data_IF_667397345522
#
_entry.id   IF_667397345522
#
_cell.length_a   1.000
_cell.length_b   1.000
_cell.length_c   1.000
_cell.angle_alpha   90.00
_cell.angle_beta   90.00
_cell.angle_gamma   90.00
#
_symmetry.space_group_name_H-M   'P 1'
#
loop_
_entity.id
_entity.type
_entity.pdbx_description
1 polymer ?
#
# COMPACT_ATOMS: atom_id res chain seq x y z
N UNK A 1 4.30 10.77 37.42
CA UNK A 1 3.89 9.54 37.09
C UNK A 1 3.84 9.48 35.70
N UNK A 2 4.37 10.17 34.56
CA UNK A 2 3.86 10.57 33.68
C UNK A 2 4.43 10.58 32.65
N UNK A 3 5.32 9.42 32.17
CA UNK A 3 5.96 8.85 30.76
C UNK A 3 6.04 7.74 30.47
N UNK A 4 6.17 7.15 31.87
CA UNK A 4 6.48 5.31 31.74
C UNK A 4 4.91 4.65 31.61
N UNK A 5 3.93 5.06 32.02
CA UNK A 5 2.72 4.38 31.81
C UNK A 5 2.10 4.97 30.47
N UNK A 6 2.76 5.82 29.85
CA UNK A 6 1.93 6.08 28.66
C UNK A 6 2.91 5.35 27.44
N UNK A 7 4.44 4.83 27.73
CA UNK A 7 5.30 4.03 26.77
C UNK A 7 4.86 2.94 27.17
N UNK A 8 4.66 2.15 28.47
CA UNK A 8 3.97 0.90 28.71
C UNK A 8 3.00 0.30 27.41
N UNK A 9 1.79 1.61 27.60
CA UNK A 9 0.62 1.47 27.29
C UNK A 9 0.79 1.01 25.85
N UNK A 10 1.29 2.39 25.30
CA UNK A 10 1.74 2.15 23.42
C UNK A 10 2.30 0.77 23.13
N UNK A 11 3.24 0.34 24.24
CA UNK A 11 3.50 -1.19 23.74
C UNK A 11 2.95 -2.19 23.98
N UNK A 12 1.88 -2.30 24.84
CA UNK A 12 1.02 -3.07 25.21
C UNK A 12 0.01 -2.91 23.92
N UNK A 13 -0.35 -2.06 23.21
CA UNK A 13 -1.23 -1.89 22.06
C UNK A 13 -0.86 -2.13 21.10
N UNK A 14 0.80 -2.02 20.95
CA UNK A 14 1.93 -2.38 19.82
C UNK A 14 1.69 -4.44 19.53
N UNK A 15 1.99 -4.52 21.04
CA UNK A 15 1.84 -5.91 20.92
C UNK A 15 0.30 -6.90 20.79
N UNK A 16 -0.45 -6.58 21.29
CA UNK A 16 -2.06 -6.63 21.10
C UNK A 16 -2.47 -6.42 19.58
N UNK A 17 -1.92 -5.41 19.27
CA UNK A 17 -1.88 -5.23 17.65
C UNK A 17 -1.50 -6.08 17.15
N UNK A 18 -0.25 -6.22 17.60
CA UNK A 18 0.59 -7.68 16.57
C UNK A 18 0.22 -8.81 16.35
N UNK A 19 -0.54 -8.87 17.61
CA UNK A 19 -1.26 -10.50 17.80
C UNK A 19 -2.65 -10.45 16.94
N UNK A 20 -3.39 -9.26 16.73
CA UNK A 20 -4.63 -8.92 15.51
C UNK A 20 -4.24 -9.17 14.47
N UNK A 21 -3.46 -8.57 13.93
CA UNK A 21 -2.55 -8.52 12.85
C UNK A 21 -1.91 -9.99 12.33
N UNK A 22 -0.80 -10.44 13.30
CA UNK A 22 -1.09 -11.63 13.34
C UNK A 22 -1.78 -13.26 12.88
N UNK A 23 -2.46 -12.70 14.24
CA UNK A 23 -3.95 -13.82 13.95
C UNK A 23 -4.86 -13.21 12.81
N UNK A 24 -5.02 -12.40 11.83
CA UNK A 24 -5.63 -12.14 10.66
C UNK A 24 -4.86 -12.92 9.39
N UNK A 25 -3.43 -12.33 9.71
CA UNK A 25 -2.35 -13.06 9.05
C UNK A 25 -2.16 -14.50 8.82
N UNK A 26 -2.19 -15.19 9.96
CA UNK A 26 -2.15 -16.56 10.65
C UNK A 26 -3.56 -17.53 10.44
N UNK A 27 -4.47 -17.21 9.77
CA UNK A 27 -5.67 -17.81 9.62
C UNK A 27 -4.89 -18.77 8.92
N UNK A 28 -5.25 -20.51 8.68
CA UNK A 28 -4.59 -21.36 8.13
C UNK A 28 -4.44 -20.79 6.26
N UNK A 29 -3.93 -21.10 6.00
CA UNK A 29 -3.86 -21.25 4.14
C UNK A 29 -5.38 -21.75 3.52
N UNK A 30 -6.72 -21.04 3.53
CA UNK A 30 -7.52 -21.15 3.14
C UNK A 30 -7.63 -20.70 1.80
N UNK A 31 -7.57 -21.19 0.83
CA UNK A 31 -7.41 -20.87 -0.95
C UNK A 31 -8.43 -19.48 -1.05
N UNK A 32 -8.10 -18.36 -1.08
CA UNK A 32 -9.17 -16.95 -1.20
C UNK A 32 -10.49 -17.75 -1.84
N UNK A 33 -11.36 -17.85 -1.59
CA UNK A 33 -12.89 -17.90 -2.37
C UNK A 33 -13.28 -16.38 -3.20
N UNK A 34 -12.77 -16.54 -4.34
CA UNK A 34 -12.91 -15.19 -5.18
C UNK A 34 -14.65 -15.20 -5.10
N UNK A 35 -15.37 -15.91 -5.06
CA UNK A 35 -16.48 -15.58 -5.54
C UNK A 35 -16.74 -14.81 -3.99
N UNK A 36 -16.68 -15.14 -2.97
CA UNK A 36 -17.50 -14.72 -1.70
C UNK A 36 -16.33 -13.14 -1.22
N UNK A 37 -15.19 -13.27 -1.81
CA UNK A 37 -14.62 -12.10 -1.39
C UNK A 37 -15.33 -11.09 -2.71
N UNK A 38 -15.47 -11.46 -3.90
CA UNK A 38 -16.02 -10.42 -5.10
C UNK A 38 -17.44 -10.01 -4.41
N UNK A 39 -18.17 -10.76 -3.59
CA UNK A 39 -19.36 -10.69 -3.13
C UNK A 39 -19.49 -9.32 -1.92
N UNK A 40 -18.83 -10.18 -1.07
CA UNK A 40 -17.99 -8.71 0.44
C UNK A 40 -17.42 -7.27 -0.60
N UNK A 41 -17.14 -7.15 -1.31
CA UNK A 41 -16.66 -6.04 -2.34
C UNK A 41 -17.82 -5.18 -2.96
N UNK A 42 -19.16 -5.56 -3.26
CA UNK A 42 -20.53 -5.50 -3.77
C UNK A 42 -19.75 -5.67 -5.53
N UNK A 43 -18.98 -6.71 -5.35
CA UNK A 43 -18.89 -7.06 -7.02
C UNK A 43 -19.76 -8.30 -7.33
N UNK A 44 -20.71 -8.15 -7.72
CA UNK A 44 -21.81 -8.98 -8.46
C UNK A 44 -22.00 -10.10 -9.72
N UNK A 45 -21.09 -10.76 -9.82
CA UNK A 45 -20.72 -11.67 -10.77
C UNK A 45 -21.39 -12.63 -10.74
N UNK A 46 -21.67 -13.49 -11.95
CA UNK A 46 -22.11 -15.10 -11.78
C UNK A 46 -20.88 -15.96 -11.58
N UNK A 47 -21.03 -17.05 -11.19
CA UNK A 47 -19.41 -18.15 -10.79
C UNK A 47 -19.15 -18.16 -12.39
N UNK A 48 -19.40 -18.66 -13.20
CA UNK A 48 -19.19 -18.93 -14.51
C UNK A 48 -18.88 -17.66 -15.63
N UNK A 49 -18.99 -16.58 -15.28
CA UNK A 49 -18.19 -15.52 -15.93
C UNK A 49 -16.86 -15.42 -16.25
N UNK A 50 -16.25 -14.94 -17.58
CA UNK A 50 -15.33 -15.59 -17.78
C UNK A 50 -14.09 -14.11 -16.88
N UNK A 51 -15.01 -13.33 -16.43
CA UNK A 51 -14.15 -12.57 -15.28
C UNK A 51 -13.59 -12.59 -14.11
N UNK A 52 -14.58 -14.03 -13.91
CA UNK A 52 -14.02 -14.22 -12.67
C UNK A 52 -13.11 -15.28 -12.65
N UNK A 53 -12.55 -15.76 -13.72
CA UNK A 53 -12.01 -16.98 -14.52
C UNK A 53 -10.33 -15.97 -14.32
N UNK A 54 -10.66 -14.84 -15.02
CA UNK A 54 -9.37 -14.07 -15.30
C UNK A 54 -8.74 -13.63 -13.95
N UNK A 55 -9.75 -13.49 -13.11
CA UNK A 55 -9.36 -12.84 -11.74
C UNK A 55 -8.39 -14.01 -11.00
N UNK A 56 -8.90 -15.10 -11.48
CA UNK A 56 -8.78 -16.23 -10.82
C UNK A 56 -7.26 -16.70 -10.93
N UNK A 57 -7.19 -16.64 -12.39
CA UNK A 57 -5.77 -16.81 -13.35
C UNK A 57 -4.45 -15.74 -12.65
N UNK A 58 -4.90 -14.65 -12.77
CA UNK A 58 -3.79 -13.43 -12.60
C UNK A 58 -3.84 -13.68 -11.13
N UNK A 59 -4.83 -14.00 -9.94
CA UNK A 59 -4.35 -14.02 -8.34
C UNK A 59 -3.52 -15.45 -8.57
N UNK A 60 -3.62 -16.29 -8.97
CA UNK A 60 -2.55 -17.71 -8.86
C UNK A 60 -1.30 -17.36 -9.39
N UNK A 61 -1.66 -16.52 -10.83
CA UNK A 61 0.33 -16.03 -10.96
C UNK A 61 0.70 -14.88 -10.00
N UNK A 62 0.17 -14.02 -9.48
CA UNK A 62 0.45 -13.02 -8.58
C UNK A 62 0.65 -14.28 -6.95
N UNK A 63 -0.03 -15.26 -6.86
CA UNK A 63 0.09 -15.78 -5.17
C UNK A 63 1.77 -16.80 -5.92
N UNK A 64 1.72 -17.06 -7.19
CA UNK A 64 3.32 -18.20 -7.31
C UNK A 64 4.04 -16.55 -7.46
N UNK A 65 4.10 -15.96 -7.58
CA UNK A 65 5.32 -14.39 -7.41
C UNK A 65 5.71 -14.36 -6.17
N UNK A 66 4.65 -14.46 -5.01
CA UNK A 66 4.90 -14.77 -3.36
C UNK A 66 3.91 -13.82 -3.16
N UNK A 67 2.60 -13.07 -3.58
CA UNK A 67 1.90 -12.42 -3.03
C UNK A 67 1.00 -13.01 -2.09
N UNK A 68 0.15 -12.74 -1.06
CA UNK A 68 -0.83 -13.09 -0.14
C UNK A 68 -1.55 -12.15 0.83
N UNK A 69 -3.10 -11.97 -0.47
CA UNK A 69 -4.09 -11.35 -0.35
C UNK A 69 -4.94 -11.68 0.64
N UNK A 70 -4.49 -12.70 1.68
CA UNK A 70 -4.93 -13.03 2.83
C UNK A 70 -4.59 -11.51 3.93
N UNK A 71 -5.43 -10.87 4.26
CA UNK A 71 -5.94 -9.45 4.84
C UNK A 71 -4.61 -8.56 4.16
N UNK A 72 -4.98 -8.67 2.67
CA UNK A 72 -4.29 -7.88 2.21
C UNK A 72 -5.84 -7.04 0.78
N UNK A 73 -6.86 -6.55 1.72
CA UNK A 73 -8.00 -6.57 1.17
C UNK A 73 -8.33 -5.62 -0.07
N UNK A 74 -7.63 -4.93 0.02
CA UNK A 74 -7.85 -3.56 -0.89
C UNK A 74 -6.94 -3.55 -2.40
N UNK A 75 -5.48 -4.24 -2.01
CA UNK A 75 -4.65 -5.17 -3.23
C UNK A 75 -5.56 -6.16 -4.02
N UNK A 76 -6.47 -6.79 -3.05
CA UNK A 76 -7.35 -7.57 -4.21
C UNK A 76 -8.63 -6.68 -4.74
N UNK A 77 -9.29 -5.99 -4.40
CA UNK A 77 -9.98 -5.31 -4.98
C UNK A 77 -9.68 -4.50 -6.19
N UNK A 78 -8.65 -3.54 -5.50
CA UNK A 78 -8.14 -3.30 -6.95
C UNK A 78 -7.81 -3.92 -7.75
N UNK A 79 -7.25 -4.89 -7.76
CA UNK A 79 -6.57 -6.17 -9.00
C UNK A 79 -8.26 -6.73 -9.40
N UNK A 80 -8.96 -6.95 -8.88
CA UNK A 80 -10.31 -7.05 -9.34
C UNK A 80 -11.00 -6.10 -10.08
N UNK A 81 -11.65 -4.63 -9.74
CA UNK A 81 -11.94 -3.55 -10.22
C UNK A 81 -11.05 -3.30 -11.71
N UNK A 82 -9.73 -3.26 -11.54
CA UNK A 82 -8.71 -3.26 -12.37
C UNK A 82 -8.94 -4.37 -13.62
N UNK A 83 -8.82 -5.53 -13.41
CA UNK A 83 -9.41 -6.23 -14.53
C UNK A 83 -10.52 -5.54 -15.65
N UNK A 84 -11.46 -5.51 -14.40
CA UNK A 84 -12.67 -5.12 -15.14
C UNK A 84 -12.57 -3.39 -15.03
N UNK A 85 -11.88 -2.65 -15.45
CA UNK A 85 -11.29 -1.15 -16.10
C UNK A 85 -11.96 -0.59 -14.84
N UNK A 86 -12.26 -0.58 -13.82
CA UNK A 86 -12.83 0.35 -12.94
C UNK A 86 -12.07 0.95 -11.79
N UNK A 87 -10.84 0.59 -12.06
CA UNK A 87 -10.07 1.59 -11.56
C UNK A 87 -9.41 2.57 -12.06
N UNK A 88 -9.73 4.00 -12.07
CA UNK A 88 -9.21 4.83 -12.82
C UNK A 88 -7.65 4.80 -12.76
N UNK A 89 -6.80 5.45 -13.44
CA UNK A 89 -5.21 5.67 -13.29
C UNK A 89 -5.36 7.54 -12.91
N UNK A 90 -5.31 7.02 -11.49
CA UNK A 90 -5.14 8.45 -11.30
C UNK A 90 -3.45 9.30 -11.02
N UNK A 91 -2.43 8.64 -11.05
CA UNK A 91 -1.45 9.20 -11.26
C UNK A 91 -0.47 7.87 -11.56
N UNK A 92 0.91 7.89 -12.19
CA UNK A 92 1.74 7.30 -12.60
C UNK A 92 3.37 7.82 -11.83
N UNK A 93 4.13 7.14 -11.73
CA UNK A 93 5.25 7.28 -11.04
C UNK A 93 6.59 6.74 -11.60
N UNK A 94 7.01 8.10 -12.81
CA UNK A 94 8.13 7.93 -13.10
C UNK A 94 9.43 7.25 -13.08
N UNK A 95 9.80 7.74 -11.54
CA UNK A 95 10.91 7.20 -10.89
C UNK A 95 10.83 7.86 -9.36
N UNK A 96 11.67 6.80 -8.18
CA UNK A 96 11.81 7.65 -7.57
C UNK A 96 13.21 7.05 -6.94
N UNK A 97 13.44 7.61 -5.65
CA UNK A 97 14.59 7.03 -5.17
C UNK A 97 14.66 7.61 -3.63
N UNK A 98 15.71 6.77 -2.83
CA UNK A 98 15.41 6.76 -1.48
C UNK A 98 17.11 6.74 -1.42
N UNK A 99 17.25 7.72 -0.50
CA UNK A 99 18.74 8.00 0.69
C UNK A 99 19.01 7.53 1.82
N UNK A 100 19.41 6.78 2.57
CA UNK A 100 20.15 6.80 3.80
C UNK A 100 20.95 7.99 4.40
N UNK A 101 20.95 8.80 4.94
CA UNK A 101 21.79 9.45 5.72
C UNK A 101 22.55 9.09 6.86
N UNK A 102 23.61 9.10 7.24
CA UNK A 102 24.02 8.28 8.26
C UNK A 102 24.96 9.16 8.75
N UNK A 103 24.85 9.75 9.90
CA UNK A 103 25.65 10.59 10.53
C UNK A 103 25.88 10.48 11.90
N UNK A 104 26.90 11.33 12.75
CA UNK A 104 26.91 11.24 14.07
C UNK A 104 26.60 12.51 14.70
N UNK A 105 25.19 12.23 15.75
CA UNK A 105 24.60 13.45 16.13
C UNK A 105 25.05 13.47 17.33
N UNK A 106 25.41 14.33 18.52
CA UNK A 106 25.65 14.38 19.72
C UNK A 106 26.49 13.30 19.82
N UNK A 107 27.27 12.38 19.20
CA UNK A 107 27.67 11.23 19.63
C UNK A 107 27.63 9.93 19.51
N UNK A 108 25.97 9.71 18.82
CA UNK A 108 25.44 8.70 18.23
C UNK A 108 25.44 8.53 17.26
N UNK A 109 24.99 7.42 16.26
CA UNK A 109 25.10 7.76 15.23
C UNK A 109 23.38 7.76 14.98
N UNK A 110 23.09 8.75 14.03
CA UNK A 110 21.98 8.94 13.39
C UNK A 110 21.90 8.60 12.50
N UNK A 111 20.15 7.89 11.74
CA UNK A 111 20.19 7.55 10.63
C UNK A 111 18.56 8.33 10.06
N UNK A 112 18.92 8.91 9.14
CA UNK A 112 17.40 9.19 8.27
C UNK A 112 17.82 9.18 7.01
N UNK A 113 16.01 8.99 6.66
CA UNK A 113 16.10 8.62 5.46
C UNK A 113 15.14 10.00 4.20
N UNK A 114 16.08 10.31 3.22
CA UNK A 114 15.04 10.73 2.03
C UNK A 114 14.30 10.32 1.12
N UNK A 115 13.42 10.39 0.58
CA UNK A 115 12.85 10.33 -0.47
C UNK A 115 12.43 11.18 -1.66
N UNK A 116 13.03 10.92 -2.71
CA UNK A 116 12.48 12.04 -4.09
C UNK A 116 11.53 11.24 -4.44
N UNK A 117 10.73 11.75 -5.38
CA UNK A 117 9.53 11.13 -5.96
C UNK A 117 9.49 11.95 -7.34
N UNK A 118 9.22 11.73 -8.47
CA UNK A 118 9.02 12.39 -9.66
C UNK A 118 7.41 11.36 -10.07
N UNK A 119 6.13 12.09 -10.08
CA UNK A 119 4.90 11.70 -10.14
C UNK A 119 4.21 12.70 -11.33
N UNK A 120 3.59 11.38 -12.55
CA UNK A 120 2.84 12.32 -13.71
C UNK A 120 1.75 12.08 -13.01
N UNK A 121 0.56 13.00 -12.65
CA UNK A 121 -0.68 13.28 -12.67
C UNK A 121 -1.56 12.75 -14.33
N UNK A 122 -2.40 12.04 -13.98
CA UNK A 122 -3.18 11.58 -15.29
C UNK A 122 -3.92 12.91 -16.27
N UNK A 123 -3.52 12.96 -17.29
CA UNK A 123 -3.67 14.27 -18.01
C UNK A 123 -2.51 15.36 -18.26
N UNK A 124 -1.68 15.30 -17.37
CA UNK A 124 -0.57 16.06 -17.26
C UNK A 124 0.33 15.88 -18.29
N UNK A 125 1.02 17.09 -18.75
CA UNK A 125 2.37 16.72 -19.37
C UNK A 125 3.25 16.72 -18.88
N UNK A 126 3.67 17.66 -17.97
CA UNK A 126 4.83 17.52 -16.65
C UNK A 126 4.69 16.61 -15.38
N UNK A 127 5.32 16.15 -15.27
CA UNK A 127 5.65 15.38 -13.40
C UNK A 127 6.10 16.72 -12.40
N UNK A 128 5.36 16.15 -11.48
CA UNK A 128 5.80 16.81 -10.58
C UNK A 128 7.00 15.98 -9.48
N UNK A 129 7.53 16.93 -8.54
CA UNK A 129 8.80 16.57 -7.71
C UNK A 129 8.54 16.79 -6.77
N UNK A 130 8.24 15.38 -5.86
CA UNK A 130 8.12 15.66 -4.11
C UNK A 130 9.44 15.12 -3.37
N UNK A 131 10.13 15.58 -2.32
CA UNK A 131 11.27 15.37 -1.75
C UNK A 131 10.60 15.03 -0.51
N UNK A 132 11.06 14.31 0.44
CA UNK A 132 10.71 13.69 2.02
C UNK A 132 11.55 13.27 2.64
N UNK A 133 11.97 13.85 4.21
CA UNK A 133 12.64 13.03 4.85
C UNK A 133 11.84 12.77 6.14
N UNK A 134 12.41 11.24 6.55
CA UNK A 134 11.37 10.16 7.64
C UNK A 134 12.97 9.67 8.30
N UNK A 135 12.19 9.11 9.59
CA UNK A 135 12.99 7.97 10.29
C UNK A 135 13.56 6.72 9.35
N UNK A 136 12.60 6.59 9.10
CA UNK A 136 13.28 5.48 7.73
C UNK A 136 12.84 5.23 6.15
N UNK A 137 12.98 4.33 5.63
CA UNK A 137 13.04 4.56 3.75
C UNK A 137 11.30 4.51 3.43
N UNK A 138 10.64 3.73 4.11
CA UNK A 138 8.94 3.71 4.51
C UNK A 138 8.24 4.70 4.93
N UNK A 139 8.06 5.42 5.72
CA UNK A 139 8.30 6.49 5.98
C UNK A 139 8.20 8.25 5.08
N UNK A 140 9.89 7.96 4.48
CA UNK A 140 10.31 8.86 3.49
C UNK A 140 9.65 9.23 2.10
N UNK A 141 9.39 7.58 1.88
CA UNK A 141 8.78 7.21 0.73
C UNK A 141 7.32 7.72 0.55
N UNK A 142 6.63 7.09 1.73
CA UNK A 142 4.61 7.57 1.73
C UNK A 142 4.93 8.89 1.71
N UNK A 143 5.68 9.30 2.90
CA UNK A 143 5.63 11.43 2.70
C UNK A 143 5.92 11.85 1.38
N UNK A 144 6.73 11.28 0.67
CA UNK A 144 7.00 12.04 -0.48
C UNK A 144 6.39 11.80 -1.99
N UNK A 145 5.73 10.34 -1.69
CA UNK A 145 4.32 10.03 -2.86
C UNK A 145 3.41 10.97 -2.27
N UNK A 146 2.99 11.30 -1.70
CA UNK A 146 1.49 11.96 -0.82
C UNK A 146 1.44 13.59 -1.11
N UNK A 147 2.64 14.33 -0.91
CA UNK A 147 3.22 15.44 -0.57
C UNK A 147 2.06 16.46 -1.68
N UNK A 148 2.73 15.95 -2.88
CA UNK A 148 2.46 16.83 -4.21
C UNK A 148 1.53 15.99 -5.15
N UNK A 149 -0.17 15.39 -4.99
CA UNK A 149 -0.57 14.68 -6.35
C UNK A 149 -1.62 15.64 -6.54
N UNK A 150 -1.73 17.21 -6.65
CA UNK A 150 -2.26 17.79 -7.05
C UNK A 150 -3.71 18.10 -7.11
N UNK A 151 -4.70 17.67 -7.49
CA UNK A 151 -6.15 17.56 -7.80
C UNK A 151 -6.44 16.49 -6.37
N UNK A 152 -5.82 15.86 -6.62
CA UNK A 152 -6.05 14.45 -5.56
C UNK A 152 -5.80 14.79 -4.17
N UNK A 153 -4.90 16.09 -3.33
CA UNK A 153 -4.42 16.51 -2.31
C UNK A 153 -5.69 16.16 -1.60
N UNK A 154 -6.96 16.72 -1.86
CA UNK A 154 -7.92 16.95 -0.93
C UNK A 154 -8.36 15.72 -0.33
N UNK A 155 -8.46 14.68 -1.52
CA UNK A 155 -8.93 13.25 -1.15
C UNK A 155 -7.80 12.49 -0.16
N UNK A 156 -6.70 13.21 0.17
CA UNK A 156 -5.71 12.05 1.04
C UNK A 156 -4.92 12.73 2.10
N UNK A 157 -5.90 13.91 2.63
CA UNK A 157 -5.18 14.63 3.54
C UNK A 157 -5.49 14.23 5.01
N UNK A 158 -6.35 13.07 5.14
CA UNK A 158 -6.67 11.73 5.88
C UNK A 158 -5.98 10.58 6.06
N UNK A 159 -4.94 10.13 4.93
CA UNK A 159 -4.41 9.27 4.86
C UNK A 159 -3.54 9.54 5.70
N UNK A 160 -3.36 8.22 6.68
CA UNK A 160 -2.34 7.76 7.46
C UNK A 160 -1.26 6.62 7.58
N UNK A 161 -0.17 6.33 6.97
CA UNK A 161 0.43 5.17 7.26
C UNK A 161 0.58 4.75 8.42
N UNK A 162 -0.55 3.82 9.10
CA UNK A 162 -0.33 2.53 10.20
C UNK A 162 0.66 2.34 10.59
N UNK A 163 1.61 0.98 9.92
CA UNK A 163 2.09 0.10 10.12
C UNK A 163 2.37 -0.87 8.69
N UNK A 164 3.70 -1.37 8.94
CA UNK A 164 3.74 -1.90 7.69
C UNK A 164 4.89 -3.22 8.29
N UNK A 165 4.30 -4.52 7.98
CA UNK A 165 5.19 -5.77 7.86
C UNK A 165 5.77 -6.49 6.77
N UNK A 166 6.97 -6.75 6.59
CA UNK A 166 7.81 -7.47 6.11
C UNK A 166 8.29 -8.80 6.04
N UNK A 167 8.08 -9.78 5.08
CA UNK A 167 8.08 -11.46 5.24
C UNK A 167 9.71 -11.25 3.83
N UNK A 168 10.43 -11.67 4.33
CA UNK A 168 11.03 -12.36 3.23
C UNK A 168 10.48 -14.21 3.15
N UNK A 169 10.30 -14.31 1.63
CA UNK A 169 10.27 -15.76 1.57
C UNK A 169 11.16 -16.43 0.67
N UNK A 170 11.28 -17.34 0.66
CA UNK A 170 12.67 -18.06 -0.05
C UNK A 170 11.60 -18.80 -1.31
N UNK A 171 12.49 -18.09 -2.23
CA UNK A 171 12.10 -18.45 -3.75
C UNK A 171 12.76 -18.87 -5.12
N UNK A 172 12.64 -19.22 -6.15
CA UNK A 172 13.33 -19.82 -6.83
C UNK A 172 13.34 -18.86 -8.38
N UNK A 173 13.44 -17.61 -8.80
CA UNK A 173 15.64 -18.11 -8.54
C UNK A 173 16.34 -17.06 -7.56
N UNK A 174 15.78 -16.97 -6.74
CA UNK A 174 15.93 -16.02 -5.34
C UNK A 174 14.85 -15.64 -4.45
N UNK A 175 15.53 -15.25 -3.16
CA UNK A 175 14.32 -14.68 -2.21
C UNK A 175 13.65 -13.46 -2.68
N UNK A 176 12.43 -13.84 -2.33
CA UNK A 176 11.46 -12.42 -2.64
C UNK A 176 10.81 -11.52 -1.57
N UNK A 177 11.15 -10.41 -1.32
CA UNK A 177 10.31 -9.77 -0.09
C UNK A 177 8.79 -9.83 -0.57
N UNK A 178 7.89 -9.75 0.47
CA UNK A 178 6.35 -9.10 0.69
C UNK A 178 6.77 -8.44 1.48
N UNK A 179 5.84 -7.20 1.17
CA UNK A 179 5.77 -6.03 2.26
C UNK A 179 4.21 -5.65 2.07
N UNK A 180 3.44 -6.23 3.47
CA UNK A 180 2.24 -5.78 4.03
C UNK A 180 2.08 -4.57 4.51
N UNK A 181 1.45 -3.14 3.81
CA UNK A 181 1.12 -2.25 4.48
C UNK A 181 -0.25 -1.78 5.13
N UNK A 182 -0.45 -1.70 6.18
CA UNK A 182 -1.66 -0.63 6.69
C UNK A 182 -1.98 0.78 6.73
N UNK A 183 -2.28 1.18 5.93
CA UNK A 183 -3.46 2.50 6.36
C UNK A 183 -4.35 2.50 6.69
N UNK A 184 -4.81 3.97 7.37
CA UNK A 184 -6.04 4.49 7.44
C UNK A 184 -6.56 5.73 7.07
N UNK A 185 -8.02 5.92 7.49
CA UNK A 185 -8.34 7.31 7.22
C UNK A 185 -8.36 7.93 8.51
N UNK A 186 -7.98 8.86 8.67
CA UNK A 186 -8.18 9.36 9.78
C UNK A 186 -9.54 10.11 10.23
N UNK A 187 -10.65 10.05 8.98
CA UNK A 187 -11.89 11.00 9.04
C UNK A 187 -12.28 10.00 9.96
N UNK A 188 -12.74 8.87 8.76
CA UNK A 188 -13.50 7.96 8.73
C UNK A 188 -13.16 6.77 9.73
N UNK A 189 -12.02 6.51 10.33
CA UNK A 189 -11.52 5.45 11.05
C UNK A 189 -11.55 4.20 10.62
N UNK A 190 -11.42 4.32 9.39
CA UNK A 190 -11.17 2.95 8.33
C UNK A 190 -9.48 2.55 7.82
N UNK A 191 -9.65 1.56 8.26
CA UNK A 191 -8.20 0.62 7.77
C UNK A 191 -8.14 -0.08 6.61
N UNK A 192 -7.22 -0.07 5.97
CA UNK A 192 -7.14 -0.90 4.95
C UNK A 192 -5.79 -1.38 4.91
N UNK A 193 -5.30 -2.40 4.33
CA UNK A 193 -4.24 -3.30 3.67
C UNK A 193 -4.29 -3.42 2.63
N UNK A 194 -2.33 -3.36 2.12
CA UNK A 194 -2.07 -3.62 0.49
C UNK A 194 -1.00 -4.27 0.69
N UNK A 195 -0.49 -4.99 -0.38
CA UNK A 195 0.22 -6.05 -0.87
C UNK A 195 1.31 -5.39 -1.62
N UNK A 196 2.62 -5.27 -1.69
CA UNK A 196 3.67 -5.07 -2.95
C UNK A 196 4.77 -6.53 -2.63
N UNK A 197 5.47 -6.76 -3.53
CA UNK A 197 6.28 -8.28 -3.81
C UNK A 197 7.33 -7.81 -4.77
N UNK A 198 8.26 -7.84 -4.23
CA UNK A 198 9.79 -8.14 -5.22
C UNK A 198 10.75 -8.38 -4.87
N UNK A 199 11.66 -8.70 -5.66
CA UNK A 199 13.25 -8.82 -4.80
C UNK A 199 14.09 -7.86 -3.69
N UNK A 200 13.52 -6.37 -4.46
CA UNK A 200 13.78 -5.24 -3.89
C UNK A 200 12.67 -5.09 -2.69
N UNK A 201 13.45 -4.80 -1.31
CA UNK A 201 12.55 -4.15 -0.28
C UNK A 201 11.89 -3.32 -0.75
N UNK A 202 12.45 -2.08 -1.15
CA UNK A 202 12.36 -0.92 -1.54
C UNK A 202 10.68 -0.48 -2.51
N UNK A 203 11.03 -1.49 -3.46
CA UNK A 203 10.19 -1.71 -4.92
C UNK A 203 8.79 -1.93 -3.71
N UNK A 204 9.28 -3.47 -3.11
CA UNK A 204 7.63 -3.99 -2.78
C UNK A 204 7.18 -3.19 -1.98
N UNK A 205 8.00 -2.34 -0.98
CA UNK A 205 7.16 -1.24 -0.04
C UNK A 205 6.76 -0.05 -1.04
N UNK A 206 7.35 0.62 -2.18
CA UNK A 206 6.65 1.13 -2.99
C UNK A 206 5.75 0.31 -3.87
N UNK A 207 5.42 -0.04 -4.00
CA UNK A 207 3.74 -1.31 -4.95
C UNK A 207 2.94 -0.94 -3.94
N UNK A 208 3.23 -1.68 -2.46
CA UNK A 208 2.08 -1.53 -1.50
C UNK A 208 2.01 -0.09 -0.84
N UNK A 209 2.26 0.78 -1.24
CA UNK A 209 2.48 2.51 -0.88
C UNK A 209 1.23 2.82 -2.00
N UNK A 210 1.75 3.28 -3.16
CA UNK A 210 1.04 3.54 -4.93
C UNK A 210 -0.34 2.36 -4.65
N UNK A 211 -0.22 1.15 -4.21
CA UNK A 211 -1.32 0.42 -4.14
C UNK A 211 -2.55 0.97 -2.93
N UNK A 212 -2.04 1.65 -1.58
CA UNK A 212 -2.91 1.89 -0.51
C UNK A 212 -3.18 3.48 -1.00
N UNK A 213 -2.72 4.39 -1.84
CA UNK A 213 -2.86 5.69 -1.73
C UNK A 213 -4.36 5.96 -3.07
N UNK A 214 -3.50 4.77 -4.06
CA UNK A 214 -4.83 4.83 -5.23
C UNK A 214 -6.68 4.00 -4.52
N UNK A 215 -6.35 2.88 -3.44
CA UNK A 215 -7.19 2.52 -2.60
C UNK A 215 -8.28 3.70 -2.30
N UNK A 216 -7.11 4.69 -1.53
CA UNK A 216 -8.03 6.03 -0.76
C UNK A 216 -8.70 6.44 -1.91
N UNK A 217 -7.91 6.78 -2.86
CA UNK A 217 -9.08 7.82 -4.28
C UNK A 217 -9.49 7.00 -4.54
N UNK A 218 -9.91 5.60 -4.78
CA UNK A 218 -10.81 4.66 -5.28
C UNK A 218 -12.41 5.05 -4.84
N UNK A 219 -11.80 5.15 -3.17
CA UNK A 219 -12.72 5.12 -1.98
C UNK A 219 -13.52 6.21 -1.65
N UNK A 220 -12.77 7.30 -2.22
CA UNK A 220 -12.89 8.65 -2.11
C UNK A 220 -13.64 9.30 -3.42
N UNK A 221 -14.09 8.37 -3.96
CA UNK A 221 -14.36 8.65 -5.44
C UNK A 221 -13.86 9.50 -6.12
N UNK A 222 -12.61 9.62 -6.58
CA UNK A 222 -12.13 10.82 -6.88
C UNK A 222 -12.14 10.46 -8.17
N UNK A 223 -12.50 11.67 -9.17
CA UNK A 223 -12.39 11.76 -10.62
C UNK A 223 -10.95 11.90 -10.67
N UNK A 224 -11.08 11.45 -12.26
CA UNK A 224 -9.91 11.34 -12.60
C UNK A 224 -9.65 12.91 -13.42
N UNK A 225 -8.43 13.31 -12.76
CA UNK A 225 -7.55 14.64 -13.27
C UNK A 225 -7.63 15.15 -14.63
N UNK A 226 -8.49 15.72 -15.08
CA UNK A 226 -8.97 16.34 -16.42
C UNK A 226 -9.91 14.97 -17.54
N UNK A 227 -10.69 14.37 -16.66
CA UNK A 227 -11.43 13.87 -17.30
C UNK A 227 -13.00 14.68 -17.95
N UNK A 228 -12.31 14.47 -19.62
CA UNK A 228 -13.28 15.40 -20.85
C UNK A 228 -13.03 17.12 -20.71
N UNK A 229 -11.61 17.44 -21.30
CA UNK A 229 -11.88 18.23 -22.59
C UNK A 229 -12.06 17.19 -23.57
N UNK A 230 -13.66 17.40 -23.90
CA UNK A 230 -14.54 16.69 -25.23
C UNK A 230 -15.40 17.91 -26.01
#
# INVERSE_FOLDING_TARGET
>A
MSTEKRAAGAVDELQMWGRRVAARLSRHRKRLDIHSELERLDINLEKDDPRVVRIGEELRTREARGYAYEGGDASFELLARGLMGQVPQYFSVDSFHVIEKCYTDHGRPTTVSEASVRVLIHGDHEPVWSVAEGPGPVCALDQALRENLGPYQPHIRDFELVDYKVRLLRGSPGPVTRVHVESRDRTTGEHWFTVGVSANIVDAIFEALVDAINYKLLKSNAEVAHALAS
#
